data_IF_518678982514
#
_entry.id   IF_518678982514
#
_cell.length_a   1.000
_cell.length_b   1.000
_cell.length_c   1.000
_cell.angle_alpha   90.00
_cell.angle_beta   90.00
_cell.angle_gamma   90.00
#
_symmetry.space_group_name_H-M   'P 1'
#
loop_
_entity.id
_entity.type
_entity.pdbx_description
1 polymer ?
#
# COMPACT_ATOMS: atom_id res chain seq x y z
N UNK A 1 -16.30 -44.17 16.18
CA UNK A 1 -16.56 -44.07 14.33
C UNK A 1 -17.29 -42.80 13.96
N UNK A 2 -17.05 -41.60 15.04
CA UNK A 2 -17.89 -40.16 15.08
C UNK A 2 -16.63 -39.17 14.74
N UNK A 3 -15.40 -39.71 14.90
CA UNK A 3 -14.07 -38.73 14.87
C UNK A 3 -13.44 -38.71 13.63
N UNK A 4 -14.02 -39.42 12.16
CA UNK A 4 -13.32 -39.38 11.31
C UNK A 4 -14.35 -38.24 10.19
N UNK A 5 -15.65 -38.45 10.16
CA UNK A 5 -16.41 -37.10 9.47
C UNK A 5 -16.09 -35.82 9.69
N UNK A 6 -15.27 -35.37 10.96
CA UNK A 6 -14.97 -34.34 10.63
C UNK A 6 -14.31 -33.80 10.63
N UNK A 7 -13.43 -34.57 9.91
CA UNK A 7 -12.22 -34.35 8.59
C UNK A 7 -12.17 -34.22 7.16
N UNK A 8 -13.55 -34.79 7.26
CA UNK A 8 -13.73 -34.73 5.43
C UNK A 8 -14.78 -33.93 4.83
N UNK A 9 -15.18 -33.19 5.82
CA UNK A 9 -15.76 -31.50 5.76
C UNK A 9 -14.95 -30.92 6.13
N UNK A 10 -15.14 -30.18 4.72
CA UNK A 10 -14.51 -28.84 5.02
C UNK A 10 -15.80 -27.68 5.46
N UNK A 11 -15.65 -27.68 6.82
CA UNK A 11 -16.86 -26.99 7.56
C UNK A 11 -16.49 -25.40 7.26
N UNK A 12 -17.24 -24.72 6.71
CA UNK A 12 -17.37 -23.46 5.92
C UNK A 12 -16.96 -22.66 7.18
N UNK A 13 -15.82 -22.28 7.81
CA UNK A 13 -15.62 -21.61 9.00
C UNK A 13 -15.70 -19.76 8.21
N UNK A 14 -17.04 -19.59 8.13
CA UNK A 14 -16.70 -17.83 8.50
C UNK A 14 -16.08 -17.30 9.10
N UNK A 15 -15.08 -16.56 8.45
CA UNK A 15 -14.21 -15.63 8.83
C UNK A 15 -12.89 -15.75 8.27
N UNK A 16 -12.57 -16.65 7.50
CA UNK A 16 -11.34 -17.27 7.13
C UNK A 16 -10.59 -15.99 5.86
N UNK A 17 -11.44 -14.85 5.92
CA UNK A 17 -10.50 -13.85 5.25
C UNK A 17 -9.31 -13.08 6.14
N UNK A 18 -9.50 -13.26 7.21
CA UNK A 18 -9.01 -13.07 8.26
C UNK A 18 -7.06 -13.54 8.07
N UNK A 19 -6.93 -14.57 8.06
CA UNK A 19 -6.11 -15.90 7.60
C UNK A 19 -5.01 -14.96 6.56
N UNK A 20 -5.92 -14.78 5.73
CA UNK A 20 -5.23 -14.00 4.43
C UNK A 20 -4.74 -12.65 4.81
N UNK A 21 -5.05 -12.12 5.39
CA UNK A 21 -4.70 -10.83 5.80
C UNK A 21 -3.52 -10.68 6.91
N UNK A 22 -3.69 -12.06 7.44
CA UNK A 22 -2.12 -12.06 8.31
C UNK A 22 -1.47 -12.54 7.36
N UNK A 23 -1.36 -13.98 6.82
CA UNK A 23 -0.45 -13.72 5.39
C UNK A 23 0.61 -13.03 4.81
N UNK A 24 -1.13 -11.95 4.64
CA UNK A 24 -0.43 -10.99 3.81
C UNK A 24 0.45 -9.70 4.45
N UNK A 25 0.35 -9.75 5.81
CA UNK A 25 0.87 -9.18 6.51
C UNK A 25 2.33 -9.60 7.13
N UNK A 26 2.76 -11.15 7.28
CA UNK A 26 3.96 -11.64 7.41
C UNK A 26 4.48 -11.57 5.88
N UNK A 27 3.91 -11.62 5.06
CA UNK A 27 5.05 -11.05 3.83
C UNK A 27 5.57 -10.03 3.68
N UNK A 28 4.23 -9.09 3.93
CA UNK A 28 5.13 -7.64 3.76
C UNK A 28 5.86 -7.02 4.91
N UNK A 29 6.05 -7.63 6.20
CA UNK A 29 6.97 -7.38 6.99
C UNK A 29 8.56 -7.46 6.74
N UNK A 30 8.79 -8.78 5.22
CA UNK A 30 10.35 -8.91 5.21
C UNK A 30 10.52 -7.69 3.92
N UNK A 31 9.40 -7.26 3.49
CA UNK A 31 9.14 -6.27 2.03
C UNK A 31 9.53 -4.83 2.73
N UNK A 32 9.46 -4.70 4.11
CA UNK A 32 9.64 -2.72 3.80
C UNK A 32 11.04 -1.99 3.42
N UNK A 33 11.69 -2.60 2.93
CA UNK A 33 12.87 -1.53 2.28
C UNK A 33 12.38 -0.98 0.89
N UNK A 34 11.22 -2.03 0.32
CA UNK A 34 10.88 -1.64 -0.99
C UNK A 34 9.89 -0.03 -0.79
N UNK A 35 9.53 -0.08 0.42
CA UNK A 35 8.57 1.18 0.83
C UNK A 35 9.34 2.12 0.90
N UNK A 36 10.74 1.81 1.65
CA UNK A 36 11.71 2.90 1.80
C UNK A 36 12.35 3.69 0.68
N UNK A 37 12.71 2.69 -0.08
CA UNK A 37 12.90 3.38 -1.75
C UNK A 37 12.24 4.21 -1.86
N UNK A 38 11.04 4.06 -2.03
CA UNK A 38 9.68 4.57 -2.89
C UNK A 38 9.21 6.32 -1.88
N UNK A 39 10.06 5.79 -0.42
CA UNK A 39 9.64 7.41 -0.06
C UNK A 39 10.86 8.04 -0.32
N UNK A 40 11.97 7.63 -0.43
CA UNK A 40 13.39 7.90 -0.80
C UNK A 40 13.68 9.33 -2.22
N UNK A 41 12.56 8.93 -2.99
CA UNK A 41 12.70 9.59 -4.44
C UNK A 41 12.14 11.25 -4.05
N UNK A 42 11.26 10.86 -3.39
CA UNK A 42 10.51 12.63 -3.24
C UNK A 42 10.66 13.07 -2.29
N UNK A 43 11.26 12.70 -1.60
CA UNK A 43 12.47 13.20 -0.24
C UNK A 43 13.52 14.09 -0.98
N UNK A 44 14.42 13.13 -1.96
CA UNK A 44 15.64 13.76 -2.60
C UNK A 44 14.92 14.96 -3.82
N UNK A 45 13.98 14.40 -4.13
CA UNK A 45 13.40 15.81 -5.52
C UNK A 45 13.01 17.15 -4.38
N UNK A 46 12.66 16.97 -2.74
CA UNK A 46 11.80 18.33 -2.14
C UNK A 46 13.70 18.89 -1.61
N UNK A 47 14.76 17.75 -1.33
CA UNK A 47 16.09 18.34 -1.14
C UNK A 47 16.37 18.97 -1.83
N UNK A 48 16.82 18.63 -3.37
CA UNK A 48 17.40 19.12 -5.13
C UNK A 48 16.45 20.08 -5.10
N UNK A 49 15.46 20.93 -4.90
CA UNK A 49 14.31 21.93 -4.99
C UNK A 49 14.51 22.73 -4.07
N UNK A 50 15.16 22.18 -2.70
CA UNK A 50 15.34 23.20 -0.98
C UNK A 50 16.87 24.00 -1.38
N UNK A 51 17.79 22.91 -2.01
CA UNK A 51 19.25 23.66 -1.95
C UNK A 51 19.75 23.85 -3.37
N UNK A 52 18.98 23.83 -4.68
CA UNK A 52 19.15 24.06 -5.62
C UNK A 52 18.58 25.10 -6.32
N UNK A 53 16.96 25.17 -6.64
CA UNK A 53 15.89 25.79 -6.91
C UNK A 53 15.38 26.97 -6.50
N UNK A 54 15.41 26.97 -4.23
CA UNK A 54 14.68 28.09 -3.65
C UNK A 54 15.00 29.27 -3.94
N UNK A 55 16.67 29.43 -4.37
CA UNK A 55 17.06 30.27 -3.99
C UNK A 55 16.83 31.32 -5.52
N UNK A 56 16.42 30.42 -6.46
CA UNK A 56 16.25 31.29 -7.76
C UNK A 56 14.80 31.70 -8.01
N UNK A 57 13.77 31.27 -6.84
CA UNK A 57 12.17 31.03 -7.22
C UNK A 57 11.98 32.53 -5.82
N UNK A 58 11.28 33.52 -6.69
CA UNK A 58 10.59 34.77 -5.49
C UNK A 58 9.97 34.09 -4.81
N UNK A 59 10.04 34.87 -3.22
CA UNK A 59 8.92 34.13 -2.53
C UNK A 59 7.78 34.42 -3.05
N UNK A 60 6.31 33.43 -2.66
CA UNK A 60 4.82 33.82 -2.65
C UNK A 60 4.64 34.91 -1.71
N UNK A 61 3.97 35.94 -2.14
CA UNK A 61 2.89 36.99 -0.84
C UNK A 61 1.66 36.19 -0.92
N UNK A 62 1.30 36.01 -0.21
CA UNK A 62 -0.11 35.20 0.23
C UNK A 62 -0.94 36.66 0.30
N UNK A 63 -2.30 37.01 0.20
CA UNK A 63 -3.29 37.72 0.23
C UNK A 63 -3.49 37.74 1.70
N UNK A 64 -2.57 38.69 2.54
CA UNK A 64 -2.21 38.17 4.18
C UNK A 64 -1.27 38.88 4.35
N UNK A 65 0.00 38.97 3.75
CA UNK A 65 0.68 39.25 3.98
C UNK A 65 2.13 38.06 4.43
N UNK A 66 1.60 36.86 4.45
CA UNK A 66 2.29 35.55 4.22
C UNK A 66 3.29 35.48 3.30
N UNK A 67 4.51 35.39 3.58
CA UNK A 67 5.09 35.02 2.21
C UNK A 67 5.62 33.16 2.63
N UNK A 68 5.48 32.88 1.59
CA UNK A 68 5.92 31.42 1.63
C UNK A 68 6.54 30.94 0.46
N UNK A 69 8.02 30.07 1.18
CA UNK A 69 8.72 29.78 0.06
C UNK A 69 8.57 28.79 -0.76
N UNK A 70 8.92 28.49 -2.03
CA UNK A 70 8.79 27.48 -3.24
C UNK A 70 8.73 26.43 -2.91
N UNK A 71 9.53 25.63 -1.47
CA UNK A 71 9.81 24.65 -1.36
C UNK A 71 8.26 24.51 -0.49
N UNK A 72 7.82 25.31 0.23
CA UNK A 72 6.83 25.04 1.40
C UNK A 72 5.73 25.03 0.07
N UNK A 73 5.58 26.07 -0.32
CA UNK A 73 4.70 25.70 -2.03
C UNK A 73 4.13 24.23 -2.11
N UNK A 74 5.69 23.64 -2.96
CA UNK A 74 5.48 22.83 -3.29
C UNK A 74 5.55 21.42 -2.74
N UNK A 75 6.27 20.96 -1.47
CA UNK A 75 6.07 20.06 -0.48
C UNK A 75 5.17 19.27 -0.39
N UNK A 76 3.67 19.75 0.08
CA UNK A 76 2.47 19.22 0.07
C UNK A 76 1.92 18.31 -1.35
N UNK A 77 2.39 19.02 -2.05
CA UNK A 77 1.87 18.30 -3.71
C UNK A 77 2.57 17.17 -4.07
N UNK A 78 4.20 17.40 -3.81
CA UNK A 78 4.83 16.43 -3.72
C UNK A 78 5.13 14.97 -2.88
N UNK A 79 4.70 15.58 -1.71
CA UNK A 79 4.33 14.37 -0.70
C UNK A 79 3.18 13.95 -1.49
N UNK A 80 2.03 14.50 -1.41
CA UNK A 80 0.83 13.84 -2.09
C UNK A 80 0.89 13.06 -3.27
N UNK A 81 1.37 13.49 -4.03
CA UNK A 81 1.75 12.90 -5.00
C UNK A 81 2.45 11.30 -5.09
N UNK A 82 3.04 11.60 -3.80
CA UNK A 82 3.94 10.15 -3.76
C UNK A 82 3.35 9.16 -2.72
N UNK A 83 2.46 9.59 -1.73
CA UNK A 83 1.79 8.68 -1.07
C UNK A 83 0.83 8.02 -2.33
N UNK A 84 0.34 9.38 -3.08
CA UNK A 84 -0.80 7.94 -4.32
C UNK A 84 0.29 6.76 -4.96
N UNK A 85 1.41 7.55 -5.35
CA UNK A 85 2.34 6.55 -6.41
C UNK A 85 2.33 5.46 -5.57
N UNK A 86 3.26 5.22 -4.45
CA UNK A 86 3.23 3.77 -2.92
C UNK A 86 2.15 3.23 -3.37
N UNK A 87 0.68 3.81 -3.41
CA UNK A 87 -0.49 3.25 -2.96
C UNK A 87 -0.74 2.37 -4.55
N UNK A 88 -0.67 3.40 -5.38
CA UNK A 88 -0.83 2.82 -6.70
C UNK A 88 -0.02 1.63 -7.08
N UNK A 89 1.29 1.86 -6.71
CA UNK A 89 2.26 0.39 -7.07
C UNK A 89 1.52 -0.50 -6.08
N UNK A 90 1.04 -0.74 -5.28
CA UNK A 90 0.93 -2.00 -4.53
C UNK A 90 -1.12 -2.33 -5.12
N UNK A 91 -1.68 -1.34 -4.65
CA UNK A 91 -3.29 -1.81 -5.00
C UNK A 91 -3.17 -2.25 -6.79
N UNK A 92 -2.66 -1.96 -7.51
CA UNK A 92 -2.75 -2.23 -8.51
C UNK A 92 -1.59 -2.99 -9.28
N UNK A 93 -0.61 -2.92 -9.10
CA UNK A 93 0.88 -3.85 -9.58
C UNK A 93 0.79 -4.64 -8.79
N UNK A 94 0.93 -4.73 -7.37
CA UNK A 94 1.29 -5.85 -6.40
C UNK A 94 -0.09 -7.24 -6.79
N UNK A 95 -1.21 -6.60 -6.96
CA UNK A 95 -2.33 -7.58 -6.73
C UNK A 95 -1.93 -8.20 -8.54
N UNK A 96 -2.19 -7.68 -9.15
CA UNK A 96 -2.37 -8.37 -11.04
C UNK A 96 -0.64 -8.96 -11.06
N UNK A 97 -0.20 -8.92 -10.11
CA UNK A 97 1.34 -9.65 -10.31
C UNK A 97 0.89 -11.18 -9.53
N UNK A 98 0.61 -11.40 -8.63
CA UNK A 98 -0.13 -11.80 -7.75
C UNK A 98 -0.85 -13.02 -8.45
N UNK A 99 -1.83 -12.27 -9.46
CA UNK A 99 -3.50 -12.65 -10.21
C UNK A 99 -2.68 -13.58 -11.47
N UNK A 100 -1.70 -12.71 -12.43
CA UNK A 100 -1.60 -13.04 -13.45
C UNK A 100 -0.56 -13.65 -13.69
N UNK A 101 0.54 -13.53 -12.44
CA UNK A 101 2.15 -14.10 -12.88
C UNK A 101 2.27 -15.14 -11.57
N UNK A 102 2.27 -15.21 -10.69
CA UNK A 102 2.37 -15.38 -9.91
C UNK A 102 1.15 -16.82 -9.69
N UNK A 103 0.11 -16.26 -10.18
CA UNK A 103 -1.27 -17.48 -9.98
C UNK A 103 -0.90 -17.76 -8.28
N UNK A 104 -1.11 -16.91 -7.50
CA UNK A 104 -0.93 -16.79 -6.21
C UNK A 104 -2.84 -17.46 -6.08
N UNK A 105 -4.02 -16.84 -6.10
CA UNK A 105 -4.93 -17.46 -6.45
C UNK A 105 -5.71 -18.68 -6.88
N UNK A 106 -4.63 -18.97 -7.80
CA UNK A 106 -5.23 -20.62 -8.67
C UNK A 106 -4.56 -21.59 -6.97
N UNK A 107 -3.57 -20.91 -6.61
CA UNK A 107 -3.14 -21.98 -5.68
C UNK A 107 -4.18 -21.85 -4.36
N UNK A 108 -4.48 -20.62 -3.78
CA UNK A 108 -5.41 -20.57 -2.69
C UNK A 108 -6.90 -21.79 -2.72
N UNK A 109 -7.71 -21.02 -4.02
CA UNK A 109 -8.58 -21.76 -4.74
C UNK A 109 -8.02 -23.30 -4.58
N UNK A 110 -7.17 -23.84 -4.79
CA UNK A 110 -7.14 -25.55 -4.15
C UNK A 110 -6.92 -26.00 -2.87
N UNK A 111 -7.32 -25.02 -1.98
CA UNK A 111 -7.44 -25.27 -0.75
C UNK A 111 -9.32 -24.67 -0.67
N UNK A 112 -10.19 -25.20 0.58
CA UNK A 112 -11.66 -24.80 1.00
C UNK A 112 -11.78 -23.87 0.95
N UNK A 113 -11.03 -22.65 0.48
CA UNK A 113 -11.58 -21.51 0.86
C UNK A 113 -12.62 -20.94 -0.56
N UNK A 114 -13.19 -19.92 -0.16
CA UNK A 114 -14.48 -19.35 -0.89
C UNK A 114 -13.95 -18.69 -1.87
N UNK A 115 -13.80 -18.15 -2.90
CA UNK A 115 -13.98 -16.78 -3.61
C UNK A 115 -14.24 -15.83 -3.00
N UNK A 116 -15.14 -15.60 -2.42
CA UNK A 116 -15.54 -14.39 -1.49
C UNK A 116 -14.53 -14.03 -0.08
N UNK A 117 -14.39 -15.17 -0.28
CA UNK A 117 -13.17 -15.15 1.63
C UNK A 117 -11.85 -14.28 0.79
N UNK A 118 -11.67 -14.67 0.17
CA UNK A 118 -10.31 -14.18 -0.57
C UNK A 118 -10.40 -12.91 -1.31
N UNK A 119 -11.53 -12.36 -1.89
CA UNK A 119 -11.58 -11.18 -2.12
C UNK A 119 -11.56 -10.20 -0.61
N UNK A 120 -12.75 -10.57 -0.11
CA UNK A 120 -12.75 -9.83 1.17
C UNK A 120 -11.40 -9.37 1.70
N UNK A 121 -10.37 -10.71 2.14
CA UNK A 121 -8.64 -10.72 2.80
C UNK A 121 -8.05 -9.76 2.22
N UNK A 122 -7.82 -9.77 0.08
CA UNK A 122 -7.65 -9.18 -0.25
C UNK A 122 -7.57 -7.54 -0.10
N UNK A 123 -9.03 -7.36 -0.37
CA UNK A 123 -9.69 -6.18 -0.35
C UNK A 123 -9.22 -5.26 1.04
N UNK A 124 -9.50 -5.86 1.87
CA UNK A 124 -9.32 -5.45 3.19
C UNK A 124 -7.68 -4.94 3.81
N UNK A 125 -6.84 -6.20 3.32
CA UNK A 125 -5.56 -5.67 3.04
C UNK A 125 -4.92 -4.52 2.31
N UNK A 126 -5.33 -4.51 1.18
CA UNK A 126 -5.38 -3.10 0.18
C UNK A 126 -5.72 -2.13 0.63
N UNK A 127 -6.75 -2.15 1.29
CA UNK A 127 -7.54 -0.90 2.33
C UNK A 127 -6.60 -0.56 3.57
N UNK A 128 -5.86 -1.74 3.94
CA UNK A 128 -4.86 -1.05 5.25
C UNK A 128 -3.68 -0.51 4.93
N UNK A 129 -3.54 -1.45 3.66
CA UNK A 129 -2.07 -0.60 3.27
C UNK A 129 -2.20 0.94 2.68
N UNK A 130 -2.99 1.23 1.95
CA UNK A 130 -3.44 2.33 0.83
C UNK A 130 -3.46 3.18 2.26
N UNK A 131 -4.50 3.09 3.33
CA UNK A 131 -4.39 3.77 4.59
C UNK A 131 -2.91 4.23 5.10
N UNK A 132 -2.48 3.01 5.42
CA UNK A 132 -0.88 2.97 5.72
C UNK A 132 0.16 4.26 5.37
N UNK A 133 0.10 4.12 3.97
CA UNK A 133 0.88 4.74 2.43
C UNK A 133 0.23 6.06 2.90
N UNK A 134 -1.15 6.30 3.07
CA UNK A 134 -1.69 8.00 3.14
C UNK A 134 -1.22 8.50 4.36
N UNK A 135 -1.63 7.57 5.84
CA UNK A 135 -0.94 8.21 7.03
C UNK A 135 0.56 8.30 7.39
N UNK A 136 1.61 7.91 6.20
CA UNK A 136 2.85 8.38 6.05
C UNK A 136 3.28 9.67 5.66
N UNK A 137 2.50 10.30 5.06
CA UNK A 137 2.64 11.60 4.47
C UNK A 137 1.65 12.89 4.65
#
# INVERSE_FOLDING_TARGET
MATLTARVLPLPVRGTGWRLVERNFLVYKRAWPVFLTGFLEPVLYLLSIGVGVADLVEEFRLPGGQVIGYTEFVAPALLAASAMNGSLFDSTYGLFFRMKYQKLYDSILATPLRPWDVATGELTWALLRGAAYSAMF
#
